data_IF_770250662926
#
_entry.id   IF_770250662926
#
_cell.length_a   1.000
_cell.length_b   1.000
_cell.length_c   1.000
_cell.angle_alpha   90.00
_cell.angle_beta   90.00
_cell.angle_gamma   90.00
#
_symmetry.space_group_name_H-M   'P 1'
#
loop_
_entity.id
_entity.type
_entity.pdbx_description
1 polymer ?
#
# COMPACT_ATOMS: atom_id res chain seq x y z
N UNK A 1 -19.67 35.98 25.02
CA UNK A 1 -18.00 35.77 24.35
C UNK A 1 -17.89 34.27 24.19
N UNK A 2 -18.91 33.81 23.74
CA UNK A 2 -18.97 32.30 23.93
C UNK A 2 -19.17 31.82 22.21
N UNK A 3 -18.80 32.24 21.35
CA UNK A 3 -19.44 31.84 19.88
C UNK A 3 -18.25 31.74 19.42
N UNK A 4 -16.83 31.77 19.70
CA UNK A 4 -15.29 31.82 19.40
C UNK A 4 -14.40 30.28 19.50
N UNK A 5 -15.21 29.76 20.39
CA UNK A 5 -14.69 28.40 20.72
C UNK A 5 -14.96 27.20 19.71
N UNK A 6 -16.33 27.37 19.34
CA UNK A 6 -16.65 25.64 18.61
C UNK A 6 -16.36 25.53 17.05
N UNK A 7 -15.47 26.73 16.39
CA UNK A 7 -14.82 27.05 15.14
C UNK A 7 -13.24 26.16 15.54
N UNK A 8 -12.83 26.24 16.16
CA UNK A 8 -11.48 25.41 16.57
C UNK A 8 -11.41 23.90 16.31
N UNK A 9 -12.71 22.94 16.74
CA UNK A 9 -12.87 21.74 16.71
C UNK A 9 -13.20 21.17 15.54
N UNK A 10 -13.35 22.03 14.44
CA UNK A 10 -14.09 21.08 13.32
C UNK A 10 -12.24 21.26 12.84
N UNK A 11 -11.47 21.58 12.69
CA UNK A 11 -10.27 21.17 11.84
C UNK A 11 -9.73 20.44 11.94
N UNK A 12 -9.73 19.34 12.96
CA UNK A 12 -8.50 18.36 13.72
C UNK A 12 -9.41 17.08 12.91
N UNK A 13 -10.46 17.07 12.06
CA UNK A 13 -10.79 15.91 11.40
C UNK A 13 -10.28 15.88 10.16
N UNK A 14 -9.91 16.71 9.51
CA UNK A 14 -9.17 16.18 7.87
C UNK A 14 -7.67 15.12 7.92
N UNK A 15 -7.32 14.59 8.40
CA UNK A 15 -6.05 13.98 8.31
C UNK A 15 -6.07 12.57 8.21
N UNK A 16 -6.74 11.52 7.29
CA UNK A 16 -5.83 10.41 6.76
C UNK A 16 -6.43 10.14 5.47
N UNK A 17 -5.80 11.41 4.93
CA UNK A 17 -5.63 10.96 3.01
C UNK A 17 -4.36 9.73 3.23
N UNK A 18 -4.35 8.49 2.90
CA UNK A 18 -3.35 8.02 2.36
C UNK A 18 -2.56 8.75 0.78
N UNK A 19 -1.85 9.32 1.41
CA UNK A 19 -0.92 10.31 0.38
C UNK A 19 -0.78 9.03 -0.96
N UNK A 20 -1.55 9.20 -2.20
CA UNK A 20 -1.47 8.24 -2.99
C UNK A 20 0.01 8.74 -3.60
N UNK A 21 0.62 7.91 -4.40
CA UNK A 21 1.68 8.83 -4.95
C UNK A 21 1.17 9.41 -6.33
N UNK A 22 2.23 10.45 -7.18
CA UNK A 22 1.21 11.57 -7.93
C UNK A 22 1.01 11.20 -9.58
N UNK A 23 1.62 9.93 -9.88
CA UNK A 23 1.57 9.54 -11.32
C UNK A 23 0.30 8.37 -11.22
N UNK A 24 -0.57 8.35 -11.69
CA UNK A 24 -1.91 7.53 -12.04
C UNK A 24 -2.16 7.37 -13.50
N UNK A 25 -2.49 5.93 -13.78
CA UNK A 25 -3.35 5.69 -15.22
C UNK A 25 -4.38 6.60 -15.23
N UNK A 26 -4.48 7.17 -16.76
CA UNK A 26 -6.10 7.95 -16.78
C UNK A 26 -7.34 6.38 -16.26
N UNK A 27 -7.22 5.61 -16.73
CA UNK A 27 -7.90 4.20 -16.28
C UNK A 27 -7.44 3.21 -15.41
N UNK A 28 -8.09 3.11 -14.22
CA UNK A 28 -7.15 2.42 -13.17
C UNK A 28 -7.51 1.15 -13.88
N UNK A 29 -6.71 -0.14 -13.62
CA UNK A 29 -6.79 -1.33 -13.69
C UNK A 29 -8.35 -2.12 -13.21
N UNK A 30 -9.10 -2.52 -13.60
CA UNK A 30 -9.82 -3.46 -12.66
C UNK A 30 -9.67 -4.44 -11.62
N UNK A 31 -9.92 -4.19 -10.35
CA UNK A 31 -9.11 -5.41 -9.30
C UNK A 31 -8.16 -4.56 -8.47
N UNK A 32 -7.57 -3.18 -8.98
CA UNK A 32 -6.38 -3.02 -8.05
C UNK A 32 -6.44 -1.69 -8.24
N UNK A 33 -5.94 -0.34 -7.29
CA UNK A 33 -5.55 0.77 -7.72
C UNK A 33 -3.84 0.85 -7.85
N UNK A 34 -3.26 1.64 -8.72
CA UNK A 34 -2.11 1.76 -9.24
C UNK A 34 -1.70 3.04 -8.99
N UNK A 35 -0.65 3.54 -8.83
CA UNK A 35 0.31 4.72 -8.69
C UNK A 35 1.55 4.88 -8.87
N UNK A 36 2.33 5.90 -9.08
CA UNK A 36 3.94 5.65 -9.03
C UNK A 36 4.24 7.04 -8.70
N UNK A 37 5.70 7.25 -7.99
CA UNK A 37 6.24 8.53 -7.79
C UNK A 37 7.48 8.11 -8.48
N UNK A 38 8.52 9.06 -9.20
CA UNK A 38 9.92 9.04 -9.75
C UNK A 38 10.36 10.22 -8.75
N UNK A 39 12.11 9.21 -8.91
CA UNK A 39 13.09 10.03 -8.69
C UNK A 39 14.38 9.70 -8.89
N UNK A 40 15.03 10.83 -9.69
CA UNK A 40 16.29 10.61 -10.58
C UNK A 40 17.27 10.17 -9.26
N UNK A 41 18.07 9.26 -8.87
CA UNK A 41 19.38 9.03 -8.17
C UNK A 41 20.43 8.61 -8.79
N UNK A 42 21.34 9.70 -8.88
CA UNK A 42 22.66 9.27 -9.70
C UNK A 42 22.06 9.33 -11.12
N UNK A 43 22.84 8.14 -11.43
CA UNK A 43 22.51 7.31 -12.78
C UNK A 43 21.37 5.84 -12.55
N UNK A 44 20.64 6.19 -11.93
CA UNK A 44 19.15 5.22 -12.09
C UNK A 44 17.84 6.46 -11.73
N UNK A 45 16.90 5.69 -12.36
CA UNK A 45 15.67 6.19 -12.04
C UNK A 45 15.57 5.18 -10.78
N UNK A 46 14.89 5.57 -9.85
CA UNK A 46 13.60 4.96 -8.91
C UNK A 46 12.66 5.30 -9.30
N UNK A 47 11.48 4.40 -9.40
CA UNK A 47 10.29 4.42 -9.18
C UNK A 47 9.53 3.63 -8.15
N UNK A 48 8.85 4.00 -7.34
CA UNK A 48 7.93 3.55 -6.68
C UNK A 48 6.47 3.51 -6.79
N UNK A 49 5.84 1.93 -6.64
CA UNK A 49 4.70 1.88 -7.44
C UNK A 49 4.09 1.35 -6.44
N UNK A 50 2.94 2.00 -5.82
CA UNK A 50 1.84 1.52 -5.01
C UNK A 50 0.75 0.45 -6.14
N UNK A 51 0.78 -0.42 -5.36
CA UNK A 51 -0.06 -2.16 -5.92
C UNK A 51 -1.28 -2.62 -5.22
N UNK A 52 -1.90 -1.56 -4.71
CA UNK A 52 -3.15 -2.04 -3.80
C UNK A 52 -2.69 -3.36 -3.25
N UNK A 53 -1.44 -3.78 -2.74
CA UNK A 53 -1.31 -5.40 -1.65
C UNK A 53 -1.07 -6.30 -2.69
N UNK A 54 -1.77 -6.07 -3.93
CA UNK A 54 -1.06 -6.76 -5.38
C UNK A 54 0.55 -6.96 -5.35
N UNK A 55 1.21 -8.49 -6.08
CA UNK A 55 1.96 -8.63 -6.20
C UNK A 55 2.56 -7.98 -7.35
N UNK A 56 3.78 -7.61 -7.98
CA UNK A 56 4.29 -6.88 -8.89
C UNK A 56 4.57 -7.83 -9.86
N UNK A 57 4.06 -8.23 -11.21
CA UNK A 57 4.71 -9.58 -11.59
C UNK A 57 5.93 -9.07 -12.97
N UNK A 58 5.72 -7.63 -13.43
CA UNK A 58 6.27 -7.17 -14.50
C UNK A 58 6.07 -5.14 -14.57
N UNK A 59 7.31 -5.00 -14.47
CA UNK A 59 7.88 -3.02 -14.50
C UNK A 59 8.57 -3.11 -15.76
N UNK A 60 8.50 -2.25 -17.01
CA UNK A 60 9.76 -1.81 -17.70
C UNK A 60 8.76 -0.46 -18.29
N UNK A 61 10.14 0.30 -18.67
CA UNK A 61 9.95 1.86 -18.72
C UNK A 61 9.80 1.53 -20.84
N UNK A 62 8.75 2.05 -20.99
CA UNK A 62 8.93 2.07 -22.69
C UNK A 62 9.35 3.34 -23.56
N UNK A 63 10.06 3.48 -24.51
CA UNK A 63 10.28 4.21 -24.91
C UNK A 63 10.09 4.59 -26.36
N UNK A 64 10.07 6.08 -27.04
CA UNK A 64 9.68 5.89 -28.18
C UNK A 64 10.44 4.92 -29.46
N UNK A 65 9.57 4.52 -30.20
CA UNK A 65 9.91 3.38 -30.81
C UNK A 65 9.68 1.81 -30.39
N UNK A 66 8.75 1.81 -29.36
CA UNK A 66 8.53 0.45 -28.43
C UNK A 66 9.83 -0.03 -27.98
N UNK A 67 10.81 0.18 -27.80
CA UNK A 67 12.05 0.05 -27.10
C UNK A 67 11.46 -0.04 -25.31
N UNK A 68 11.60 -1.80 -25.09
CA UNK A 68 11.52 -1.27 -23.46
C UNK A 68 12.91 -1.45 -22.65
N UNK A 69 12.87 -0.89 -21.63
CA UNK A 69 13.69 -0.89 -20.74
C UNK A 69 13.48 -1.77 -18.97
N UNK A 70 13.74 -3.01 -19.38
CA UNK A 70 14.07 -3.71 -17.77
C UNK A 70 14.44 -2.99 -16.70
N UNK A 71 14.23 -3.42 -15.57
CA UNK A 71 14.59 -2.86 -14.07
C UNK A 71 15.89 -3.73 -13.98
N UNK A 72 16.43 -3.06 -13.56
CA UNK A 72 17.64 -3.86 -13.04
C UNK A 72 17.38 -4.26 -11.60
N UNK A 73 16.83 -3.54 -10.08
CA UNK A 73 16.63 -4.41 -9.40
C UNK A 73 14.73 -4.05 -9.00
N UNK A 74 14.55 -4.99 -8.07
CA UNK A 74 12.94 -5.06 -7.74
C UNK A 74 12.53 -4.82 -6.02
N UNK A 75 12.66 -4.16 -5.54
CA UNK A 75 12.57 -4.26 -3.96
C UNK A 75 11.09 -4.47 -3.53
N UNK A 76 10.87 -5.60 -3.37
CA UNK A 76 9.34 -5.88 -2.90
C UNK A 76 8.87 -5.08 -1.74
N UNK A 77 7.86 -5.00 -1.43
CA UNK A 77 7.28 -4.76 0.04
C UNK A 77 7.51 -5.57 0.97
N UNK A 78 7.54 -5.52 2.04
CA UNK A 78 7.45 -6.04 3.50
C UNK A 78 6.27 -7.09 3.51
N UNK A 79 6.25 -8.12 3.22
CA UNK A 79 5.09 -9.02 4.20
C UNK A 79 5.13 -9.20 5.64
N UNK A 80 4.25 -8.94 6.31
CA UNK A 80 4.08 -8.61 7.71
C UNK A 80 2.41 -9.87 7.98
N UNK A 81 3.27 -10.84 8.58
CA UNK A 81 2.21 -11.78 9.40
C UNK A 81 1.66 -11.44 10.69
N UNK A 82 0.11 -10.94 10.56
CA UNK A 82 -0.51 -10.75 12.16
C UNK A 82 -0.17 -11.86 12.92
N UNK A 83 -0.37 -11.43 14.14
CA UNK A 83 -0.44 -12.30 15.34
C UNK A 83 -1.41 -13.24 14.65
N UNK A 84 -1.47 -14.49 15.27
CA UNK A 84 -2.42 -15.54 14.66
C UNK A 84 -3.67 -15.19 15.72
N UNK A 85 -5.21 -15.62 15.05
CA UNK A 85 -6.30 -15.11 16.09
C UNK A 85 -6.26 -15.98 17.14
N UNK A 86 -6.48 -15.92 18.35
CA UNK A 86 -6.45 -16.81 19.75
C UNK A 86 -8.13 -16.88 19.75
N UNK A 87 -8.52 -18.22 19.54
CA UNK A 87 -10.04 -18.68 20.23
C UNK A 87 -10.02 -19.17 21.61
N UNK A 88 -10.52 -18.23 22.50
CA UNK A 88 -10.38 -18.14 24.18
C UNK A 88 -12.04 -19.15 24.67
N UNK A 89 -11.99 -20.33 24.72
CA UNK A 89 -12.90 -20.74 25.36
C UNK A 89 -13.03 -20.49 27.11
N UNK A 90 -13.61 -19.56 27.77
CA UNK A 90 -13.92 -19.01 28.50
C UNK A 90 -14.97 -20.10 29.23
N UNK A 91 -14.83 -20.77 30.01
CA UNK A 91 -15.48 -21.46 30.90
C UNK A 91 -16.02 -20.93 31.91
N UNK A 92 -16.96 -20.08 31.37
CA UNK A 92 -18.09 -19.26 31.60
C UNK A 92 -19.00 -20.03 33.09
N UNK A 93 -18.81 -20.39 34.02
CA UNK A 93 -19.79 -20.80 35.23
C UNK A 93 -20.66 -19.66 35.50
N UNK A 94 -21.98 -19.75 34.92
CA UNK A 94 -23.22 -18.64 35.60
C UNK A 94 -23.78 -19.12 36.90
N UNK A 95 -23.43 -18.59 38.10
CA UNK A 95 -23.62 -18.21 39.32
C UNK A 95 -24.87 -17.07 39.21
N UNK A 96 -25.93 -17.64 38.83
CA UNK A 96 -27.16 -16.52 39.62
C UNK A 96 -26.90 -16.78 41.22
N UNK A 97 -26.45 -15.34 41.33
CA UNK A 97 -26.39 -14.98 43.05
C UNK A 97 -26.03 -13.60 42.81
N UNK A 98 -26.53 -12.50 43.55
CA UNK A 98 -26.08 -11.37 44.11
C UNK A 98 -24.84 -11.24 44.80
N UNK A 99 -23.87 -10.78 43.78
CA UNK A 99 -22.66 -10.86 44.35
C UNK A 99 -21.49 -9.99 43.37
N UNK A 100 -21.15 -8.88 43.82
CA UNK A 100 -19.94 -8.63 42.81
C UNK A 100 -18.89 -9.68 42.91
N UNK A 101 -18.69 -10.37 42.12
CA UNK A 101 -17.43 -11.46 41.64
C UNK A 101 -16.84 -11.26 40.79
N UNK A 102 -15.51 -10.98 41.18
CA UNK A 102 -14.41 -10.55 40.06
C UNK A 102 -13.89 -12.06 39.87
N UNK A 103 -14.34 -12.86 38.81
CA UNK A 103 -13.46 -13.50 38.13
C UNK A 103 -12.70 -13.56 37.06
N UNK A 104 -11.18 -13.99 37.94
CA UNK A 104 -9.97 -13.84 37.39
C UNK A 104 -10.08 -15.30 36.48
N UNK A 105 -11.16 -15.54 35.47
CA UNK A 105 -10.94 -16.85 34.56
C UNK A 105 -9.48 -16.90 33.99
N UNK A 106 -8.97 -17.65 33.98
CA UNK A 106 -7.78 -18.40 33.53
C UNK A 106 -8.14 -18.78 31.89
N UNK A 107 -8.45 -17.95 31.10
CA UNK A 107 -8.44 -18.53 29.34
C UNK A 107 -7.38 -18.92 29.11
N UNK A 108 -7.39 -20.24 28.78
CA UNK A 108 -6.21 -20.98 27.57
C UNK A 108 -6.77 -20.69 26.00
N UNK A 109 -5.98 -19.36 25.86
CA UNK A 109 -6.02 -19.05 24.25
C UNK A 109 -5.00 -20.25 23.50
N UNK A 110 -5.95 -21.13 22.28
CA UNK A 110 -4.96 -21.92 21.62
C UNK A 110 -5.30 -20.75 20.21
N UNK A 111 -4.05 -20.65 19.91
CA UNK A 111 -3.53 -19.76 18.62
C UNK A 111 -4.32 -20.96 17.45
N UNK A 112 -4.98 -20.41 16.76
CA UNK A 112 -6.12 -20.96 15.60
C UNK A 112 -5.53 -20.72 13.87
N UNK A 113 -4.70 -21.52 13.02
CA UNK A 113 -4.10 -20.90 12.05
C UNK A 113 -2.82 -19.48 11.63
N UNK A 114 -2.96 -19.84 10.71
CA UNK A 114 -1.97 -18.41 10.07
C UNK A 114 -2.29 -17.21 10.99
N UNK A 115 -1.81 -16.15 10.82
CA UNK A 115 -2.28 -14.58 11.43
C UNK A 115 -2.84 -14.13 9.55
N UNK A 116 -3.39 -12.90 9.78
CA UNK A 116 -3.81 -12.26 8.40
C UNK A 116 -2.49 -12.03 8.14
N UNK A 117 -1.85 -12.20 7.09
CA UNK A 117 -0.62 -11.56 6.36
C UNK A 117 -1.31 -9.85 5.40
N UNK A 118 -0.86 -9.41 5.72
CA UNK A 118 -0.87 -7.81 4.57
C UNK A 118 0.91 -7.62 4.13
N UNK A 119 0.68 -7.02 3.25
CA UNK A 119 1.87 -5.77 2.41
C UNK A 119 1.86 -4.99 3.25
N UNK A 120 3.46 -4.17 3.86
CA UNK A 120 3.71 -3.26 3.91
C UNK A 120 4.55 -2.18 3.16
N UNK A 121 3.99 -0.79 2.59
CA UNK A 121 4.88 -0.06 1.88
C UNK A 121 4.62 -0.31 0.00
N UNK A 122 5.36 0.22 -0.55
CA UNK A 122 5.24 0.26 -1.58
C UNK A 122 6.49 -0.42 -2.86
N UNK A 123 6.23 -1.24 -3.63
CA UNK A 123 7.59 -1.90 -4.64
C UNK A 123 8.32 -0.53 -5.14
N UNK A 124 9.41 -0.67 -4.85
CA UNK A 124 10.22 -0.02 -5.59
C UNK A 124 11.15 -0.79 -6.78
N UNK A 125 11.48 -0.07 -8.29
CA UNK A 125 12.20 -0.49 -9.55
C UNK A 125 12.98 0.43 -9.47
N UNK A 126 13.99 0.02 -9.87
CA UNK A 126 15.20 0.90 -10.57
C UNK A 126 15.45 0.60 -12.36
N UNK A 127 15.56 1.82 -12.26
CA UNK A 127 16.18 1.81 -13.99
C UNK A 127 17.59 2.43 -14.01
N UNK A 128 18.31 1.60 -15.27
CA UNK A 128 19.07 2.57 -15.56
C UNK A 128 19.15 3.74 -16.28
N UNK A 129 19.24 5.30 -15.53
CA UNK A 129 18.91 6.29 -16.40
C UNK A 129 18.89 6.35 -17.49
N UNK A 130 20.48 5.98 -18.07
CA UNK A 130 20.71 5.88 -19.65
C UNK A 130 20.17 5.51 -20.61
N UNK A 131 19.35 4.12 -20.02
CA UNK A 131 19.00 3.15 -21.20
C UNK A 131 17.08 3.97 -20.70
N UNK A 132 16.85 4.77 -19.97
CA UNK A 132 15.53 4.93 -20.28
C UNK A 132 15.16 6.27 -20.78
N UNK A 133 16.53 6.75 -20.42
CA UNK A 133 16.59 8.29 -21.67
C UNK A 133 15.89 9.64 -20.93
N UNK A 134 15.20 10.91 -21.37
CA UNK A 134 14.61 12.05 -20.74
C UNK A 134 13.27 11.29 -20.55
N UNK A 135 12.57 12.24 -19.37
CA UNK A 135 11.54 11.87 -18.88
C UNK A 135 10.74 12.79 -19.83
N UNK A 136 9.06 12.70 -20.26
CA UNK A 136 8.49 12.13 -19.18
C UNK A 136 8.96 10.17 -19.61
N UNK A 137 8.61 9.66 -18.99
CA UNK A 137 8.47 8.06 -19.18
C UNK A 137 7.44 7.40 -19.25
N UNK A 138 7.56 6.45 -20.17
CA UNK A 138 6.05 5.47 -20.01
C UNK A 138 6.30 4.13 -19.36
N UNK A 139 5.40 4.14 -18.05
CA UNK A 139 5.54 3.09 -17.37
C UNK A 139 4.44 1.59 -17.48
N UNK A 140 5.27 1.25 -17.63
CA UNK A 140 4.27 -0.57 -17.57
C UNK A 140 4.35 -0.97 -16.55
N UNK A 141 3.36 -1.54 -15.99
CA UNK A 141 3.08 -2.30 -14.70
C UNK A 141 1.99 -3.63 -15.08
N UNK A 142 2.23 -4.77 -14.72
CA UNK A 142 1.55 -5.70 -14.67
C UNK A 142 1.79 -6.38 -13.14
N UNK A 143 0.32 -6.85 -12.36
CA UNK A 143 -0.13 -6.81 -11.33
C UNK A 143 -0.98 -8.41 -11.03
N UNK A 144 -0.48 -9.25 -10.13
CA UNK A 144 -0.82 -10.89 -10.51
C UNK A 144 -2.40 -10.52 -10.10
N UNK A 145 -2.65 -11.49 -11.57
CA UNK A 145 -4.43 -11.20 -11.25
C UNK A 145 -5.03 -9.70 -11.47
N UNK A 146 -4.24 -8.68 -12.17
CA UNK A 146 -5.04 -7.47 -12.90
C UNK A 146 -4.74 -7.45 -14.31
N UNK A 147 -5.80 -6.73 -14.77
CA UNK A 147 -4.68 -6.61 -16.08
C UNK A 147 -4.06 -5.57 -16.68
N UNK A 148 -3.01 -5.58 -17.49
CA UNK A 148 -1.87 -4.57 -17.17
C UNK A 148 -2.22 -3.33 -18.03
N UNK A 149 -1.48 -1.79 -16.76
CA UNK A 149 -1.65 -0.78 -17.15
C UNK A 149 -0.90 0.19 -17.74
N UNK A 150 -0.35 1.15 -18.39
CA UNK A 150 0.60 2.14 -18.74
C UNK A 150 0.04 3.49 -18.96
N UNK A 151 1.00 4.00 -18.60
CA UNK A 151 1.04 5.53 -18.27
C UNK A 151 1.95 6.38 -17.81
N UNK A 152 2.23 7.55 -18.33
CA UNK A 152 3.49 8.70 -18.10
C UNK A 152 3.75 8.55 -16.86
N UNK A 153 5.08 8.57 -15.77
CA UNK A 153 5.26 8.93 -14.88
C UNK A 153 6.60 10.28 -15.36
N UNK A 154 7.20 11.05 -14.05
CA UNK A 154 8.35 12.11 -14.60
C UNK A 154 7.56 13.26 -15.47
N UNK A 155 6.98 13.20 -15.93
CA UNK A 155 6.83 14.77 -16.33
C UNK A 155 5.62 15.81 -15.52
N UNK A 156 5.32 17.07 -15.63
CA UNK A 156 4.56 17.94 -14.69
C UNK A 156 3.50 17.36 -14.53
N UNK A 157 3.14 16.76 -12.89
CA UNK A 157 2.18 16.48 -12.17
C UNK A 157 0.84 17.16 -12.98
N UNK A 158 0.43 16.17 -13.32
CA UNK A 158 -1.59 16.60 -13.80
C UNK A 158 -2.16 17.67 -12.38
N UNK A 159 -2.38 18.54 -13.06
CA UNK A 159 -3.60 19.49 -11.95
C UNK A 159 -4.83 19.49 -11.89
#
# INVERSE_FOLDING_TARGET
>A
MMFRLSILIVALLAGCSHATLPYKPESQPHGAKVSAATLVVGDRLRVEIETDGKSLEQAWIMRPGGVTVAPENVELPRVVTGPPPTFSIGVGGASYGRGVGVGSGVGVGMPVGSGPTHTEGNTIVWFPLAQAGPAPWQLYVKLTGVEPTQFAVGGPLPQ
#
